data_IF_261995891818
#
_entry.id   IF_261995891818
#
_cell.length_a   1.000
_cell.length_b   1.000
_cell.length_c   1.000
_cell.angle_alpha   90.00
_cell.angle_beta   90.00
_cell.angle_gamma   90.00
#
_symmetry.space_group_name_H-M   'P 1'
#
loop_
_entity.id
_entity.type
_entity.pdbx_description
1 polymer ?
#
# COMPACT_ATOMS: atom_id res chain seq x y z
N UNK A 1 4.77 0.70 56.28
CA UNK A 1 5.18 -0.17 56.90
C UNK A 1 6.62 -0.76 56.28
N UNK A 2 7.37 -0.16 56.59
CA UNK A 2 8.90 -0.79 55.95
C UNK A 2 9.17 0.04 54.68
N UNK A 3 10.28 0.73 54.62
CA UNK A 3 11.23 0.87 53.54
C UNK A 3 12.30 -0.04 54.00
N UNK A 4 12.81 -0.46 52.75
CA UNK A 4 14.53 -0.27 52.86
C UNK A 4 15.22 0.54 51.61
N UNK A 5 15.66 1.34 51.39
CA UNK A 5 16.93 1.90 50.66
C UNK A 5 18.31 0.77 50.64
N UNK A 6 18.67 0.98 49.69
CA UNK A 6 20.00 -0.19 49.34
C UNK A 6 20.72 1.12 48.25
N UNK A 7 21.69 1.45 48.80
CA UNK A 7 22.70 2.40 48.45
C UNK A 7 24.26 1.49 48.15
N UNK A 8 24.28 1.93 46.63
CA UNK A 8 26.08 1.11 46.89
C UNK A 8 25.86 1.66 45.16
N UNK A 9 27.24 2.82 45.14
CA UNK A 9 28.46 2.56 45.41
C UNK A 9 29.42 2.92 44.12
N UNK A 10 30.25 3.92 44.31
CA UNK A 10 30.83 4.82 42.82
C UNK A 10 31.71 3.52 43.02
N UNK A 11 31.61 3.22 41.28
CA UNK A 11 33.27 2.70 40.54
C UNK A 11 33.60 3.83 39.09
N UNK A 12 34.92 4.16 39.15
CA UNK A 12 35.26 5.15 38.14
C UNK A 12 36.04 3.94 37.50
N UNK A 13 35.63 4.09 36.40
CA UNK A 13 36.56 3.04 35.62
C UNK A 13 37.09 3.66 34.28
N UNK A 14 38.18 4.25 34.42
CA UNK A 14 39.03 5.04 33.72
C UNK A 14 39.11 4.46 32.25
N UNK A 15 38.20 3.92 31.26
CA UNK A 15 37.99 3.48 29.91
C UNK A 15 38.56 4.32 29.07
N UNK A 16 39.75 4.21 28.02
CA UNK A 16 40.75 4.69 27.37
C UNK A 16 40.08 4.67 25.92
N UNK A 17 39.27 5.87 25.54
CA UNK A 17 38.96 6.53 24.08
C UNK A 17 39.40 5.45 23.23
N UNK A 18 39.38 4.73 22.93
CA UNK A 18 40.20 4.36 21.31
C UNK A 18 38.97 4.82 20.13
N UNK A 19 39.64 5.80 19.38
CA UNK A 19 39.02 6.10 18.32
C UNK A 19 39.25 5.65 17.11
N UNK A 20 37.89 4.54 17.25
CA UNK A 20 38.08 3.55 15.79
C UNK A 20 37.35 5.28 14.60
N UNK A 21 38.00 5.16 13.58
CA UNK A 21 38.13 6.16 12.47
C UNK A 21 37.05 5.28 11.69
N UNK A 22 35.64 6.00 11.37
CA UNK A 22 34.58 5.24 10.56
C UNK A 22 35.98 5.62 8.90
N UNK A 23 36.10 4.38 8.62
CA UNK A 23 36.29 4.44 7.05
C UNK A 23 35.49 4.00 6.51
N UNK A 24 34.86 5.54 5.65
CA UNK A 24 33.74 5.74 4.14
C UNK A 24 34.59 4.86 3.54
N UNK A 25 34.36 3.05 3.89
CA UNK A 25 34.41 1.86 2.36
C UNK A 25 33.48 2.96 1.36
N UNK A 26 33.92 3.38 0.33
CA UNK A 26 33.33 3.64 -0.64
C UNK A 26 33.57 2.17 -1.58
N UNK A 27 31.99 1.46 -1.19
CA UNK A 27 31.37 0.56 -2.16
C UNK A 27 31.39 0.97 -3.15
N UNK A 28 32.42 0.49 -4.18
CA UNK A 28 32.38 0.54 -5.63
C UNK A 28 30.75 -0.80 -6.19
N UNK A 29 29.99 -0.28 -5.42
CA UNK A 29 28.78 -0.70 -6.33
C UNK A 29 28.54 -0.33 -7.54
N UNK A 30 28.55 -1.09 -8.70
CA UNK A 30 28.02 -1.26 -9.87
C UNK A 30 26.94 -0.30 -9.96
N UNK A 31 26.69 0.57 -11.11
CA UNK A 31 25.49 1.76 -11.21
C UNK A 31 24.40 0.42 -11.12
N UNK A 32 23.52 1.10 -10.58
CA UNK A 32 21.82 -0.05 -10.08
C UNK A 32 21.57 -0.36 -12.29
N UNK A 33 21.34 -1.23 -12.29
CA UNK A 33 21.19 -1.55 -13.75
C UNK A 33 19.97 -0.76 -14.24
N UNK A 34 19.21 -0.78 -15.24
CA UNK A 34 18.04 -0.38 -15.92
C UNK A 34 16.78 -1.27 -15.17
N UNK A 35 16.01 -0.12 -15.08
CA UNK A 35 15.01 -0.39 -13.98
C UNK A 35 13.91 -1.77 -14.27
N UNK A 36 14.04 -3.21 -13.96
CA UNK A 36 13.64 -4.23 -13.88
C UNK A 36 12.47 -3.88 -14.12
N UNK A 37 11.66 -4.38 -14.70
CA UNK A 37 9.97 -4.29 -14.81
C UNK A 37 9.89 -4.99 -13.37
N UNK A 38 9.34 -4.62 -12.44
CA UNK A 38 8.60 -5.20 -11.36
C UNK A 38 7.85 -6.81 -12.41
N UNK A 39 8.43 -7.99 -11.96
CA UNK A 39 7.93 -9.19 -12.16
C UNK A 39 6.59 -9.04 -11.29
N UNK A 40 5.66 -8.91 -12.38
CA UNK A 40 4.05 -9.00 -11.88
C UNK A 40 3.74 -10.19 -11.56
N UNK A 41 2.60 -10.48 -10.17
CA UNK A 41 2.43 -11.38 -10.04
C UNK A 41 1.42 -12.21 -11.27
N UNK A 42 1.86 -13.32 -11.54
CA UNK A 42 0.77 -13.55 -12.81
C UNK A 42 -0.73 -13.93 -12.10
N UNK A 43 -1.29 -13.17 -12.90
CA UNK A 43 -2.67 -12.52 -12.89
C UNK A 43 -3.41 -13.85 -13.51
N UNK A 44 -4.39 -13.93 -12.61
CA UNK A 44 -5.26 -15.59 -13.10
C UNK A 44 -6.24 -14.73 -14.14
N UNK A 45 -6.49 -16.04 -14.93
CA UNK A 45 -7.66 -15.72 -15.66
C UNK A 45 -9.33 -15.01 -14.36
N UNK A 46 -9.60 -14.23 -15.09
CA UNK A 46 -11.17 -13.30 -14.30
C UNK A 46 -12.05 -14.80 -14.32
N UNK A 47 -12.47 -15.16 -12.62
CA UNK A 47 -13.46 -15.64 -12.13
C UNK A 47 -14.71 -15.78 -13.29
N UNK A 48 -15.42 -16.76 -13.49
CA UNK A 48 -16.68 -16.13 -14.06
C UNK A 48 -17.96 -15.05 -13.29
N UNK A 49 -18.32 -14.44 -13.34
CA UNK A 49 -18.99 -13.50 -12.70
C UNK A 49 -18.41 -12.83 -11.81
N UNK A 50 -17.45 -12.48 -11.82
CA UNK A 50 -16.36 -11.40 -11.16
C UNK A 50 -16.40 -10.33 -12.15
N UNK A 51 -15.32 -8.85 -11.74
CA UNK A 51 -15.02 -8.13 -12.75
C UNK A 51 -14.25 -8.05 -12.28
N UNK A 52 -12.69 -7.30 -13.24
CA UNK A 52 -11.63 -6.73 -12.66
C UNK A 52 -11.42 -5.23 -13.21
N UNK A 53 -10.50 -5.07 -12.74
CA UNK A 53 -10.02 -3.55 -12.63
C UNK A 53 -8.94 -3.24 -12.49
N UNK A 54 -8.43 -3.14 -13.61
CA UNK A 54 -7.23 -2.40 -14.05
C UNK A 54 -6.24 -1.05 -13.28
N UNK A 55 -5.44 -0.92 -12.23
CA UNK A 55 -4.89 0.63 -11.83
C UNK A 55 -4.58 0.74 -12.99
N UNK A 56 -4.66 2.31 -13.50
CA UNK A 56 -3.76 2.69 -14.62
C UNK A 56 -2.21 2.52 -14.47
N UNK A 57 -1.10 2.54 -15.36
CA UNK A 57 0.02 2.47 -15.25
C UNK A 57 0.77 3.96 -14.98
N UNK A 58 1.83 3.97 -13.55
CA UNK A 58 2.33 5.27 -12.80
C UNK A 58 3.75 4.97 -12.85
N UNK A 59 4.40 6.00 -12.86
CA UNK A 59 6.07 5.87 -12.41
C UNK A 59 6.01 6.34 -11.15
N UNK A 60 6.83 5.53 -10.05
CA UNK A 60 6.88 5.63 -9.12
C UNK A 60 8.84 5.96 -8.64
N UNK A 61 8.75 7.03 -8.23
CA UNK A 61 10.48 7.04 -7.69
C UNK A 61 11.26 6.57 -7.10
N UNK A 62 12.23 6.39 -7.15
CA UNK A 62 13.09 5.44 -5.88
C UNK A 62 12.69 6.62 -4.49
N UNK A 63 12.41 5.83 -3.51
CA UNK A 63 12.19 6.09 -2.72
C UNK A 63 10.73 6.83 -1.63
N UNK A 64 10.04 6.97 -2.94
CA UNK A 64 8.96 7.46 -3.04
C UNK A 64 7.90 6.38 -2.19
N UNK A 65 6.92 7.28 -1.81
CA UNK A 65 5.91 6.45 -1.01
C UNK A 65 4.38 7.09 -1.29
N UNK A 66 3.35 6.67 -1.96
CA UNK A 66 3.04 6.99 -2.76
C UNK A 66 1.20 6.42 -2.66
N UNK A 67 0.49 7.49 -2.47
CA UNK A 67 -1.22 6.56 -2.68
C UNK A 67 -1.94 6.97 -3.52
N UNK A 68 -2.28 6.70 -4.25
CA UNK A 68 -3.27 6.99 -5.53
C UNK A 68 -4.40 6.77 -5.71
N UNK A 69 -5.45 7.82 -6.05
CA UNK A 69 -6.70 6.90 -6.04
C UNK A 69 -7.02 7.17 -7.23
N UNK A 70 -8.04 6.35 -8.20
CA UNK A 70 -8.76 5.66 -9.57
C UNK A 70 -10.02 5.73 -9.10
N UNK A 71 -10.83 6.70 -9.97
CA UNK A 71 -11.71 6.82 -9.78
C UNK A 71 -12.79 5.56 -11.17
N UNK A 72 -13.89 5.34 -10.58
CA UNK A 72 -14.34 4.16 -12.00
C UNK A 72 -15.38 4.66 -12.21
N UNK A 73 -15.94 4.04 -13.20
CA UNK A 73 -17.85 4.45 -13.33
C UNK A 73 -18.54 3.75 -12.42
N UNK A 74 -19.39 4.66 -11.94
CA UNK A 74 -20.76 4.18 -11.34
C UNK A 74 -21.16 2.70 -11.93
N UNK A 75 -21.46 2.33 -10.52
CA UNK A 75 -22.09 0.46 -10.77
C UNK A 75 -23.36 0.76 -11.74
N UNK A 76 -23.75 -0.01 -12.43
CA UNK A 76 -24.83 0.23 -13.33
C UNK A 76 -26.26 -0.26 -12.43
N UNK A 77 -25.85 -1.23 -11.75
CA UNK A 77 -27.17 -1.93 -10.89
C UNK A 77 -26.78 -2.46 -9.61
N UNK A 78 -27.52 -2.85 -8.84
CA UNK A 78 -26.67 -3.30 -7.49
C UNK A 78 -25.87 -4.25 -7.98
N UNK A 79 -25.24 -4.29 -6.52
CA UNK A 79 -23.56 -5.03 -6.93
C UNK A 79 -23.78 -5.59 -5.12
N UNK A 80 -23.26 -7.12 -5.29
CA UNK A 80 -23.14 -7.74 -4.04
C UNK A 80 -21.46 -8.37 -4.03
N UNK A 81 -20.24 -7.78 -3.60
CA UNK A 81 -19.09 -8.16 -3.58
C UNK A 81 -19.40 -9.54 -2.64
N UNK A 82 -18.91 -10.57 -2.82
CA UNK A 82 -18.28 -11.70 -2.25
C UNK A 82 -17.39 -11.81 -1.82
N UNK A 83 -16.27 -11.59 -2.47
CA UNK A 83 -14.59 -11.75 -2.55
C UNK A 83 -13.97 -10.49 -3.30
N UNK A 84 -12.78 -10.18 -2.47
CA UNK A 84 -12.23 -9.21 -3.40
C UNK A 84 -10.70 -10.19 -3.62
N UNK A 85 -9.79 -10.05 -4.45
CA UNK A 85 -8.54 -10.84 -5.03
C UNK A 85 -8.12 -9.64 -5.80
N UNK A 86 -6.52 -9.45 -5.09
CA UNK A 86 -6.26 -8.22 -5.24
C UNK A 86 -4.53 -8.74 -5.82
N UNK A 87 -3.54 -8.04 -6.67
CA UNK A 87 -2.55 -8.29 -7.42
C UNK A 87 -2.05 -7.05 -7.50
N UNK A 88 -0.67 -7.02 -6.85
CA UNK A 88 0.26 -5.85 -6.83
C UNK A 88 1.61 -6.17 -7.14
N UNK A 89 2.42 -5.25 -7.68
CA UNK A 89 4.03 -5.89 -7.82
C UNK A 89 4.61 -6.20 -6.78
N UNK A 90 5.65 -6.25 -6.59
CA UNK A 90 6.43 -6.00 -5.86
C UNK A 90 6.36 -5.19 -4.64
N UNK A 91 6.27 -3.90 -4.66
CA UNK A 91 6.66 -2.38 -4.25
C UNK A 91 5.08 -2.05 -3.65
N UNK A 92 3.80 -3.17 -4.45
CA UNK A 92 2.45 -2.79 -3.72
C UNK A 92 2.53 -2.95 -1.88
N UNK A 93 1.83 -2.20 -1.25
CA UNK A 93 1.69 -2.08 0.33
C UNK A 93 0.37 -2.77 0.28
N UNK A 94 -0.71 -2.04 -0.21
CA UNK A 94 -2.35 -2.20 -0.44
C UNK A 94 -2.75 -2.53 -1.06
N UNK A 95 -4.11 -2.21 -1.32
CA UNK A 95 -5.10 -2.35 -2.06
C UNK A 95 -6.18 -1.79 -1.46
N UNK A 96 -7.23 -0.61 -1.47
CA UNK A 96 -8.40 -0.78 -0.72
C UNK A 96 -9.46 0.24 -1.89
N UNK A 97 -10.38 -0.83 -2.28
CA UNK A 97 -11.76 0.14 -2.64
C UNK A 97 -12.81 0.66 -1.63
N UNK A 98 -12.50 1.87 -2.15
CA UNK A 98 -13.80 2.41 -1.74
C UNK A 98 -14.92 3.02 -2.53
N UNK A 99 -16.03 3.66 -1.48
CA UNK A 99 -17.52 4.48 -2.65
C UNK A 99 -17.24 5.83 -2.11
N UNK A 100 -17.35 6.43 -3.56
CA UNK A 100 -17.10 8.13 -3.28
C UNK A 100 -18.62 8.33 -2.92
N UNK A 101 -18.82 9.02 -1.58
CA UNK A 101 -20.02 9.93 -1.39
C UNK A 101 -19.96 11.47 -2.34
N UNK A 102 -19.12 12.01 -3.06
CA UNK A 102 -18.86 12.47 -4.13
C UNK A 102 -18.47 12.11 -5.27
N UNK A 103 -19.43 11.84 -6.09
CA UNK A 103 -18.86 11.44 -8.04
C UNK A 103 -17.66 12.74 -8.49
N UNK A 104 -16.75 12.00 -8.84
CA UNK A 104 -15.29 12.77 -9.43
C UNK A 104 -15.61 12.02 -11.13
N UNK A 105 -14.62 12.69 -12.06
CA UNK A 105 -14.61 12.16 -13.07
C UNK A 105 -14.30 10.72 -13.47
N UNK A 106 -14.94 9.97 -14.02
CA UNK A 106 -14.49 8.83 -14.41
C UNK A 106 -13.36 8.92 -15.32
N UNK A 107 -12.19 7.86 -14.73
CA UNK A 107 -10.89 7.92 -15.18
C UNK A 107 -9.89 8.23 -14.48
N UNK A 108 -10.52 9.94 -13.65
CA UNK A 108 -9.48 10.22 -12.89
C UNK A 108 -8.74 9.25 -11.70
N UNK A 109 -7.63 10.01 -12.24
CA UNK A 109 -6.05 9.48 -10.95
C UNK A 109 -5.85 10.69 -10.30
N UNK A 110 -5.37 10.39 -9.14
CA UNK A 110 -4.94 11.44 -8.39
C UNK A 110 -4.14 11.45 -7.09
N UNK A 111 -3.48 12.20 -6.20
CA UNK A 111 -3.26 11.67 -4.67
C UNK A 111 -4.05 11.54 -3.90
N UNK A 112 -3.61 10.83 -3.10
CA UNK A 112 -5.19 10.65 -1.81
C UNK A 112 -4.25 10.18 -0.78
N UNK A 113 -2.94 10.83 -0.13
CA UNK A 113 -2.27 10.55 0.33
C UNK A 113 -2.77 11.22 2.07
N UNK A 114 -3.51 12.13 1.57
CA UNK A 114 -3.74 13.28 2.74
C UNK A 114 -5.73 12.81 3.22
N UNK A 115 -5.38 13.05 4.38
CA UNK A 115 -6.78 12.87 4.84
C UNK A 115 -8.24 13.95 4.30
N UNK A 116 -7.61 14.62 3.91
CA UNK A 116 -8.40 15.82 2.91
C UNK A 116 -9.02 15.16 1.71
N UNK A 117 -7.82 14.92 1.19
CA UNK A 117 -7.95 13.99 -0.16
C UNK A 117 -8.66 12.55 0.42
N UNK A 118 -8.82 12.09 1.23
CA UNK A 118 -10.03 10.85 1.40
C UNK A 118 -11.56 11.50 2.20
N UNK A 119 -11.93 12.45 2.62
CA UNK A 119 -12.80 12.99 2.81
C UNK A 119 -14.42 12.54 2.91
N UNK A 120 -14.39 12.45 1.31
CA UNK A 120 -15.58 11.75 0.67
C UNK A 120 -15.46 10.16 0.17
N UNK A 121 -14.11 9.37 1.02
CA UNK A 121 -14.06 8.13 0.32
C UNK A 121 -14.25 7.02 1.75
N UNK A 122 -15.95 6.10 1.35
CA UNK A 122 -15.50 5.25 2.49
C UNK A 122 -15.06 3.73 2.27
N UNK A 123 -14.77 3.50 3.10
CA UNK A 123 -14.02 1.98 3.01
C UNK A 123 -14.97 0.86 2.35
N UNK A 124 -14.71 0.22 1.51
CA UNK A 124 -15.70 -1.05 1.43
C UNK A 124 -15.06 -2.04 1.62
N UNK A 125 -13.97 -2.69 1.15
CA UNK A 125 -12.74 -3.52 1.65
C UNK A 125 -11.53 -2.99 1.53
N UNK A 126 -10.52 -4.00 2.14
CA UNK A 126 -8.71 -3.70 1.97
C UNK A 126 -8.73 -4.90 1.78
N UNK A 127 -7.43 -5.24 0.99
CA UNK A 127 -6.47 -6.02 1.08
C UNK A 127 -5.13 -5.32 1.04
N UNK A 128 -4.26 -6.24 2.27
CA UNK A 128 -3.30 -5.72 2.92
C UNK A 128 -2.29 -7.34 2.47
N UNK A 129 -2.52 -8.46 2.08
CA UNK A 129 -2.01 -9.41 1.60
C UNK A 129 -2.58 -9.50 -0.01
N UNK A 130 -1.63 -10.25 -0.85
CA UNK A 130 -2.17 -10.93 -2.49
C UNK A 130 -3.25 -12.19 -2.09
N UNK A 131 -3.97 -12.68 -2.87
CA UNK A 131 -5.26 -13.31 -2.72
C UNK A 131 -6.56 -13.46 -2.20
N UNK A 132 -7.22 -14.31 -2.37
CA UNK A 132 -8.49 -14.16 -2.26
C UNK A 132 -8.91 -14.05 -1.36
N UNK A 133 -9.67 -12.85 -1.23
CA UNK A 133 -10.30 -12.76 0.08
C UNK A 133 -12.10 -13.10 -0.18
N UNK A 134 -12.72 -14.27 0.75
CA UNK A 134 -13.98 -14.18 0.72
C UNK A 134 -14.47 -13.63 1.87
N UNK A 135 -15.74 -13.24 1.85
CA UNK A 135 -17.26 -13.17 3.00
C UNK A 135 -17.12 -14.87 3.33
N UNK A 136 -17.57 -14.91 4.28
CA UNK A 136 -18.81 -16.11 4.53
C UNK A 136 -19.90 -16.10 4.24
N UNK A 137 -19.77 -17.93 3.73
CA UNK A 137 -21.31 -17.65 3.10
C UNK A 137 -22.76 -17.31 3.80
N UNK A 138 -23.25 -16.87 2.61
CA UNK A 138 -24.38 -15.81 2.89
C UNK A 138 -24.26 -14.27 3.17
N UNK A 139 -22.98 -14.02 3.03
CA UNK A 139 -22.48 -12.57 3.11
C UNK A 139 -22.15 -12.01 1.75
N UNK A 140 -22.69 -10.66 2.16
CA UNK A 140 -21.72 -9.81 0.68
C UNK A 140 -21.60 -8.55 1.40
N UNK A 141 -21.13 -7.45 1.42
CA UNK A 141 -21.36 -6.07 1.00
C UNK A 141 -22.39 -5.91 -0.37
N UNK A 142 -23.46 -5.23 -0.32
CA UNK A 142 -23.78 -4.35 -0.93
C UNK A 142 -23.91 -3.09 -1.52
N UNK A 143 -23.07 -2.76 -2.75
CA UNK A 143 -23.01 -1.85 -3.54
C UNK A 143 -23.80 -1.10 -3.93
N UNK A 144 -25.09 -0.25 -4.21
CA UNK A 144 -26.40 0.45 -4.74
C UNK A 144 -25.78 0.90 -6.28
N UNK A 145 -27.04 0.32 -7.02
CA UNK A 145 -26.69 1.35 -8.30
C UNK A 145 -26.54 2.65 -8.44
N UNK A 146 -25.79 3.21 -9.37
CA UNK A 146 -25.23 4.62 -9.20
C UNK A 146 -24.42 4.81 -8.22
N UNK A 147 -23.46 4.17 -7.55
CA UNK A 147 -22.20 4.49 -6.48
C UNK A 147 -21.25 4.02 -7.23
N UNK A 148 -20.28 5.39 -7.07
CA UNK A 148 -18.92 5.36 -7.90
C UNK A 148 -17.86 5.00 -6.91
N UNK A 149 -17.13 3.42 -7.64
CA UNK A 149 -16.17 3.13 -6.37
C UNK A 149 -14.78 3.51 -7.04
N UNK A 150 -13.73 3.37 -6.19
CA UNK A 150 -12.42 4.21 -6.35
C UNK A 150 -11.83 3.20 -5.78
N UNK A 151 -10.54 2.72 -6.40
CA UNK A 151 -9.22 1.90 -5.83
C UNK A 151 -8.14 2.92 -5.56
N UNK A 152 -7.55 2.84 -4.23
CA UNK A 152 -6.55 3.29 -3.96
C UNK A 152 -5.66 2.40 -4.03
N UNK A 153 -4.64 2.48 -4.81
CA UNK A 153 -3.38 1.88 -4.65
C UNK A 153 -2.29 2.34 -3.80
N UNK A 154 -1.50 1.68 -2.67
CA UNK A 154 -0.25 2.33 -2.40
C UNK A 154 1.08 1.42 -2.27
N UNK A 155 2.01 2.10 -2.93
CA UNK A 155 3.57 1.87 -3.24
C UNK A 155 4.08 2.27 -2.41
N UNK A 156 5.60 1.53 -2.06
CA UNK A 156 5.94 2.06 -1.20
C UNK A 156 7.88 0.99 -2.06
N UNK A 157 8.26 2.49 -3.30
CA UNK A 157 9.51 2.28 -3.93
C UNK A 157 10.98 2.41 -2.88
N UNK A 158 11.03 1.33 -2.36
CA UNK A 158 12.26 0.79 -1.44
C UNK A 158 13.53 0.45 -2.34
N UNK A 159 13.78 0.74 -3.26
CA UNK A 159 14.80 0.47 -4.66
C UNK A 159 15.07 1.80 -5.08
N UNK A 160 16.66 1.60 -5.48
CA UNK A 160 17.23 2.83 -6.28
C UNK A 160 16.73 3.25 -7.68
N UNK A 161 15.63 2.71 -7.68
CA UNK A 161 15.17 2.57 -8.92
C UNK A 161 14.09 3.25 -9.21
N UNK A 162 13.57 3.84 -10.62
CA UNK A 162 12.00 4.30 -10.88
C UNK A 162 11.19 2.83 -11.39
N UNK A 163 10.38 2.71 -10.82
CA UNK A 163 9.34 1.31 -11.07
C UNK A 163 7.90 1.60 -11.59
N UNK A 164 7.72 0.78 -12.32
CA UNK A 164 6.51 0.96 -13.22
C UNK A 164 5.42 0.03 -12.83
#
# INVERSE_FOLDING_TARGET
MHTRNFIWGFGLALGSLALTGCGSESTNQPPPGPATVDEFAVIPAVPDGAVQYDFPEQIVQPGADVQTCYFLDPVKEDTFIKALDSYQGRFGHHLILFRSEKPEPVGLVRDCTSVQDMVNLLPVISSVNFGLQEFPAGMAIRVPAGTQLVLQQHIVNTSENAIR
#
